data_IF_878866472665
#
_entry.id   IF_878866472665
#
_cell.length_a   1.000
_cell.length_b   1.000
_cell.length_c   1.000
_cell.angle_alpha   90.00
_cell.angle_beta   90.00
_cell.angle_gamma   90.00
#
_symmetry.space_group_name_H-M   'P 1'
#
loop_
_entity.id
_entity.type
_entity.pdbx_description
1 polymer ?
#
# COMPACT_ATOMS: atom_id res chain seq x y z
N UNK A 1 8.48 -14.11 -7.46
CA UNK A 1 7.66 -14.14 -5.24
C UNK A 1 6.37 -14.26 -6.20
N UNK A 2 4.99 -15.08 -5.40
CA UNK A 2 4.03 -15.38 -5.95
C UNK A 2 3.42 -13.95 -5.10
N UNK A 3 2.12 -13.65 -5.43
CA UNK A 3 1.42 -12.63 -4.61
C UNK A 3 1.40 -12.44 -3.21
N UNK A 4 0.95 -14.23 -2.80
CA UNK A 4 0.56 -14.63 -1.41
C UNK A 4 1.64 -14.06 -0.79
N UNK A 5 3.23 -14.53 -1.10
CA UNK A 5 4.16 -13.95 -0.25
C UNK A 5 4.12 -12.78 -0.25
N UNK A 6 3.75 -11.86 -1.18
CA UNK A 6 3.96 -10.37 -1.00
C UNK A 6 3.00 -9.85 0.04
N UNK A 7 1.75 -10.04 0.06
CA UNK A 7 0.60 -9.89 0.76
C UNK A 7 0.68 -10.43 2.22
N UNK A 8 1.74 -11.55 2.60
CA UNK A 8 1.97 -11.99 3.79
C UNK A 8 3.37 -11.17 4.10
N UNK A 9 4.39 -11.02 3.76
CA UNK A 9 5.09 -10.15 4.20
C UNK A 9 4.57 -8.86 4.19
N UNK A 10 3.71 -7.82 3.78
CA UNK A 10 3.21 -6.75 3.88
C UNK A 10 2.21 -6.64 5.28
N UNK A 11 1.73 -7.91 5.36
CA UNK A 11 1.06 -8.21 7.06
C UNK A 11 2.10 -8.15 8.15
N UNK A 12 3.17 -9.05 7.70
CA UNK A 12 3.99 -8.96 8.72
C UNK A 12 4.85 -7.72 9.36
N UNK A 13 5.36 -6.78 8.05
CA UNK A 13 5.90 -5.59 8.63
C UNK A 13 4.62 -4.36 8.84
N UNK A 14 3.20 -4.96 9.04
CA UNK A 14 2.33 -3.60 8.96
C UNK A 14 1.88 -3.05 8.28
N UNK A 15 2.18 -3.61 6.93
CA UNK A 15 2.03 -1.97 6.00
C UNK A 15 0.57 -2.31 5.63
N UNK A 16 -0.16 -1.81 6.38
CA UNK A 16 -1.91 -2.18 6.25
C UNK A 16 -2.26 -1.31 4.43
N UNK A 17 -1.82 -0.16 4.44
CA UNK A 17 -1.92 0.76 3.43
C UNK A 17 -1.79 0.52 2.11
N UNK A 18 -0.16 -0.18 1.89
CA UNK A 18 -0.15 -0.92 0.66
C UNK A 18 -0.70 -2.29 0.71
N UNK A 19 -1.44 -3.11 1.33
CA UNK A 19 -1.79 -4.68 1.61
C UNK A 19 -3.20 -4.18 1.05
N UNK A 20 -3.61 -3.00 1.08
CA UNK A 20 -4.99 -2.39 1.09
C UNK A 20 -5.34 -2.05 -0.49
N UNK A 21 -3.78 -1.48 -1.14
CA UNK A 21 -3.89 -0.93 -2.42
C UNK A 21 -3.32 -1.80 -3.38
N UNK A 22 -2.45 -2.47 -2.82
CA UNK A 22 -2.22 -3.27 -3.56
C UNK A 22 -2.65 -3.89 -5.13
N UNK A 23 -4.20 -4.90 -5.16
CA UNK A 23 -4.94 -4.95 -6.24
C UNK A 23 -5.01 -3.99 -6.92
N UNK A 24 -5.23 -2.70 -6.48
CA UNK A 24 -5.69 -1.86 -7.14
C UNK A 24 -4.64 -0.90 -8.22
N UNK A 25 -3.71 -1.00 -7.15
CA UNK A 25 -2.33 -0.29 -7.92
C UNK A 25 -1.68 -1.78 -9.11
N UNK A 26 -1.84 -3.11 -8.88
CA UNK A 26 -1.14 -3.97 -9.72
C UNK A 26 -1.97 -4.15 -11.13
N UNK A 27 -3.15 -3.63 -10.70
CA UNK A 27 -4.14 -3.75 -11.59
C UNK A 27 -4.23 -2.56 -12.77
N UNK A 28 -3.61 -1.40 -11.86
CA UNK A 28 -3.61 -0.33 -13.07
C UNK A 28 -2.08 -0.10 -13.15
N UNK A 29 -0.97 -1.38 -12.93
CA UNK A 29 0.05 -1.42 -13.43
C UNK A 29 0.26 -1.99 -13.94
N UNK A 30 -0.62 -2.99 -14.36
CA UNK A 30 -0.49 -3.78 -15.61
C UNK A 30 -1.04 -3.49 -16.81
N UNK A 31 -2.47 -2.69 -16.95
CA UNK A 31 -3.04 -1.85 -17.62
C UNK A 31 -2.42 -0.88 -18.04
N UNK A 32 -1.14 0.26 -17.37
CA UNK A 32 -0.80 1.55 -18.19
C UNK A 32 0.88 1.01 -18.24
N UNK A 33 1.16 -0.20 -18.14
CA UNK A 33 2.63 -0.46 -17.82
C UNK A 33 3.30 0.12 -16.99
N UNK A 34 2.93 0.72 -15.79
CA UNK A 34 3.40 1.36 -15.45
C UNK A 34 5.30 1.27 -15.03
N UNK A 35 6.02 2.33 -15.04
CA UNK A 35 7.72 1.64 -14.56
C UNK A 35 7.43 1.32 -13.15
N UNK A 36 8.47 0.82 -12.67
CA UNK A 36 8.52 -0.51 -11.54
C UNK A 36 8.32 0.47 -10.01
N UNK A 37 9.35 1.85 -10.76
CA UNK A 37 9.31 3.08 -9.48
C UNK A 37 8.39 3.36 -9.26
N UNK A 38 7.23 4.04 -10.56
CA UNK A 38 5.88 4.30 -9.75
C UNK A 38 4.96 3.77 -9.09
N UNK A 39 4.85 2.45 -9.45
CA UNK A 39 4.17 1.26 -8.89
C UNK A 39 4.36 1.23 -6.63
N UNK A 40 5.88 1.70 -6.96
CA UNK A 40 6.74 1.42 -5.57
C UNK A 40 6.20 2.81 -4.90
N UNK A 41 6.25 4.36 -5.72
CA UNK A 41 5.63 5.47 -5.31
C UNK A 41 4.44 5.07 -5.14
N UNK A 42 3.41 4.54 -5.93
CA UNK A 42 1.71 4.87 -5.27
C UNK A 42 1.40 3.97 -4.73
N UNK A 43 2.18 2.81 -4.44
CA UNK A 43 2.49 1.26 -2.60
C UNK A 43 2.55 2.44 -1.45
N UNK A 44 4.20 3.24 -1.69
CA UNK A 44 3.95 4.05 -0.42
C UNK A 44 3.68 5.21 0.11
N UNK A 45 3.16 5.90 -0.85
CA UNK A 45 1.61 6.72 -1.30
C UNK A 45 0.88 6.40 -0.13
N UNK A 46 0.41 5.35 -0.25
CA UNK A 46 -1.34 4.46 0.33
C UNK A 46 -0.75 4.26 1.40
N UNK A 47 0.34 3.21 1.73
CA UNK A 47 0.88 3.31 3.07
C UNK A 47 1.04 4.88 3.66
N UNK A 48 1.84 5.72 3.50
CA UNK A 48 1.42 7.24 3.94
C UNK A 48 0.08 7.52 4.77
N UNK A 49 -0.37 7.54 3.47
CA UNK A 49 -1.77 8.00 3.61
C UNK A 49 -2.73 7.28 4.70
N UNK A 50 -2.38 5.82 4.59
CA UNK A 50 -3.08 4.89 6.09
C UNK A 50 -2.37 5.40 7.24
N UNK A 51 -1.38 6.12 7.42
CA UNK A 51 -0.66 6.10 8.46
C UNK A 51 -1.09 7.42 9.30
N UNK A 52 -1.13 8.18 8.28
CA UNK A 52 -1.56 9.67 8.54
C UNK A 52 -3.24 9.91 8.64
N UNK A 53 -4.11 8.90 7.94
CA UNK A 53 -5.40 8.57 8.40
C UNK A 53 -5.51 8.22 10.07
N UNK A 54 -4.59 7.21 10.42
CA UNK A 54 -4.12 6.32 11.97
C UNK A 54 -3.81 7.37 12.79
N UNK A 55 -3.08 8.29 12.59
CA UNK A 55 -2.78 9.05 13.52
C UNK A 55 -3.42 10.84 13.25
N UNK A 56 -4.44 10.75 12.59
CA UNK A 56 -5.32 11.61 12.48
C UNK A 56 -6.74 11.16 13.66
N UNK A 57 -7.04 10.04 13.47
CA UNK A 57 -8.08 9.19 14.34
C UNK A 57 -7.38 9.07 15.76
N UNK A 58 -6.34 8.84 15.45
CA UNK A 58 -5.82 8.64 17.06
C UNK A 58 -5.70 10.38 17.51
N UNK A 59 -5.58 11.43 17.12
CA UNK A 59 -5.47 12.62 17.83
C UNK A 59 -7.23 13.33 17.85
N UNK A 60 -8.13 12.39 16.91
CA UNK A 60 -9.61 12.99 17.13
C UNK A 60 -10.21 12.35 18.46
N UNK A 61 -9.70 10.74 18.56
CA UNK A 61 -10.19 10.10 20.03
C UNK A 61 -9.16 10.62 21.34
N UNK A 62 -9.06 12.02 21.22
CA UNK A 62 -8.31 12.66 22.88
C UNK A 62 -9.69 13.67 22.90
#
# INVERSE_FOLDING_TARGET
>A
MERSHVLDAMGQLKLYGMKAAYDEVMATAVKRQHDPQQVIGDLLNAEISEKQARSIKYQMTI
#
